data_IF_655163490160
#
_entry.id   IF_655163490160
#
_cell.length_a   1.000
_cell.length_b   1.000
_cell.length_c   1.000
_cell.angle_alpha   90.00
_cell.angle_beta   90.00
_cell.angle_gamma   90.00
#
_symmetry.space_group_name_H-M   'P 1'
#
loop_
_entity.id
_entity.type
_entity.pdbx_description
1 polymer ?
#
# COMPACT_ATOMS: atom_id res chain seq x y z
N UNK A 1 -1.53 -11.87 -18.08
CA UNK A 1 -1.03 -11.02 -18.57
C UNK A 1 -0.66 -10.22 -17.85
N UNK A 2 0.55 -9.78 -18.30
CA UNK A 2 0.89 -8.31 -17.13
C UNK A 2 0.10 -7.02 -17.65
N UNK A 3 0.07 -6.03 -17.14
CA UNK A 3 -1.00 -4.90 -17.92
C UNK A 3 0.32 -3.68 -18.09
N UNK A 4 0.29 -2.94 -19.00
CA UNK A 4 1.09 -1.76 -19.43
C UNK A 4 1.10 -0.92 -18.15
N UNK A 5 1.84 -0.26 -17.77
CA UNK A 5 2.22 0.87 -17.08
C UNK A 5 1.43 2.24 -17.07
N UNK A 6 0.82 2.76 -15.83
CA UNK A 6 0.71 3.90 -16.79
C UNK A 6 1.58 4.97 -15.92
N UNK A 7 1.94 5.87 -17.33
CA UNK A 7 3.03 7.02 -17.12
C UNK A 7 2.00 8.22 -16.63
N UNK A 8 2.45 8.79 -15.63
CA UNK A 8 1.77 9.78 -15.54
C UNK A 8 2.60 10.34 -13.78
N UNK A 9 2.80 11.95 -13.20
CA UNK A 9 3.20 12.37 -12.04
C UNK A 9 2.81 11.51 -10.58
N UNK A 10 1.73 11.01 -10.69
CA UNK A 10 1.84 9.99 -9.60
C UNK A 10 2.97 9.10 -9.87
N UNK A 11 2.49 8.26 -10.99
CA UNK A 11 3.34 6.62 -10.92
C UNK A 11 4.81 7.05 -10.63
N UNK A 12 5.27 8.35 -11.14
CA UNK A 12 6.61 8.66 -11.19
C UNK A 12 6.83 9.04 -9.83
N UNK A 13 6.34 9.48 -9.13
CA UNK A 13 6.47 9.58 -7.48
C UNK A 13 6.61 8.81 -6.68
N UNK A 14 5.96 7.79 -6.77
CA UNK A 14 5.80 6.20 -5.84
C UNK A 14 6.10 5.26 -6.32
N UNK A 15 6.39 5.55 -7.96
CA UNK A 15 7.35 3.98 -8.46
C UNK A 15 6.16 3.23 -8.57
N UNK A 16 5.09 2.72 -9.21
CA UNK A 16 3.59 2.10 -8.71
C UNK A 16 3.45 2.02 -10.25
N UNK A 17 3.31 1.06 -11.06
CA UNK A 17 2.72 1.07 -12.28
C UNK A 17 1.52 1.41 -12.35
N UNK A 18 0.17 2.04 -11.62
CA UNK A 18 -1.20 2.08 -11.65
C UNK A 18 -1.19 3.55 -10.10
N UNK A 19 -1.69 4.36 -11.13
CA UNK A 19 -1.97 5.87 -10.00
C UNK A 19 -3.03 5.32 -8.95
N UNK A 20 -2.83 3.94 -8.55
CA UNK A 20 -4.19 3.75 -7.28
C UNK A 20 -3.34 3.63 -6.07
N UNK A 21 -4.16 4.57 -5.47
CA UNK A 21 -3.47 4.39 -3.43
C UNK A 21 -4.62 4.11 -2.73
N UNK A 22 -4.42 3.39 -2.23
CA UNK A 22 -5.69 2.01 -0.96
C UNK A 22 -5.52 3.17 -0.16
N UNK A 23 -6.68 3.37 0.54
CA UNK A 23 -6.87 4.85 1.50
C UNK A 23 -6.62 4.08 2.88
N UNK A 24 -5.74 4.77 3.88
CA UNK A 24 -5.45 4.17 5.17
C UNK A 24 -7.25 3.90 6.10
N UNK A 25 -7.19 2.80 6.45
CA UNK A 25 -8.60 2.49 6.97
C UNK A 25 -8.19 1.46 7.99
N UNK A 26 -8.42 2.51 9.42
CA UNK A 26 -8.28 1.98 10.47
C UNK A 26 -8.90 0.70 11.21
N UNK A 27 -8.07 0.11 11.32
CA UNK A 27 -8.31 -1.58 11.97
C UNK A 27 -8.39 -2.66 10.39
N UNK A 28 -8.11 -2.39 9.04
CA UNK A 28 -8.61 -3.19 7.96
C UNK A 28 -7.37 -3.00 7.48
N UNK A 29 -6.34 -1.82 7.05
CA UNK A 29 -5.28 -1.37 6.27
C UNK A 29 -4.08 -1.79 6.88
N UNK A 30 -4.13 -3.62 7.22
CA UNK A 30 -3.12 -4.15 7.58
C UNK A 30 -2.12 -4.82 6.47
N UNK A 31 -0.82 -5.22 6.97
CA UNK A 31 -0.25 -5.93 5.96
C UNK A 31 -0.13 -6.77 4.75
N UNK A 32 -1.36 -7.66 5.05
CA UNK A 32 -2.00 -8.38 3.93
C UNK A 32 -2.40 -7.83 3.14
N UNK A 33 -3.55 -6.71 3.35
CA UNK A 33 -4.44 -5.74 2.22
C UNK A 33 -2.76 -4.97 1.57
N UNK A 34 -1.98 -4.17 2.38
CA UNK A 34 -1.39 -3.26 1.99
C UNK A 34 -0.19 -3.81 0.84
N UNK A 35 -0.20 -5.25 1.15
CA UNK A 35 1.49 -6.03 0.12
C UNK A 35 0.34 -6.54 -1.03
N UNK A 36 -0.80 -7.06 -1.18
CA UNK A 36 -1.83 -7.31 -1.74
C UNK A 36 -1.49 -6.23 -3.58
N UNK A 37 -2.05 -5.10 -2.47
CA UNK A 37 -1.95 -3.60 -3.52
C UNK A 37 -0.94 -3.64 -4.41
N UNK A 38 0.38 -3.16 -3.20
CA UNK A 38 2.11 -2.77 -3.67
C UNK A 38 2.18 -4.31 -4.77
N UNK A 39 1.67 -5.66 -4.72
CA UNK A 39 2.29 -6.96 -5.24
C UNK A 39 1.27 -6.76 -6.81
N UNK A 40 -0.08 -6.13 -6.86
CA UNK A 40 -0.84 -5.49 -8.16
C UNK A 40 -0.39 -4.12 -8.54
N UNK A 41 0.77 -3.97 -8.26
CA UNK A 41 1.34 -2.60 -9.37
C UNK A 41 0.88 -1.37 -8.63
N UNK A 42 -0.26 -1.30 -7.27
CA UNK A 42 -0.84 0.05 -6.89
C UNK A 42 0.49 0.54 -5.16
N UNK A 43 0.04 1.53 -4.54
CA UNK A 43 0.55 2.36 -3.47
C UNK A 43 -0.22 1.80 -2.54
N UNK A 44 0.38 0.37 -1.97
CA UNK A 44 -0.46 -0.16 -0.39
C UNK A 44 0.17 0.76 1.12
N UNK A 45 -0.87 1.11 1.69
CA UNK A 45 -0.90 1.59 3.18
C UNK A 45 -1.13 0.68 4.28
N UNK A 46 -0.23 0.88 5.42
CA UNK A 46 -0.46 0.35 6.30
C UNK A 46 -1.15 1.18 7.85
N UNK A 47 -2.21 1.37 7.58
CA UNK A 47 -3.19 2.14 8.79
C UNK A 47 -2.38 2.76 10.09
N UNK A 48 -1.74 3.50 10.59
CA UNK A 48 -1.67 4.18 12.13
C UNK A 48 -2.31 4.54 13.01
N UNK A 49 -3.82 4.87 12.81
CA UNK A 49 -4.88 5.42 13.38
C UNK A 49 -5.14 4.62 14.36
N UNK A 50 -5.23 3.19 14.78
CA UNK A 50 -5.19 2.78 15.90
C UNK A 50 -4.43 3.00 17.41
N UNK A 51 -3.23 3.70 16.67
CA UNK A 51 -2.45 4.26 17.95
C UNK A 51 -1.06 2.82 18.32
N UNK A 52 -1.47 1.94 18.44
CA UNK A 52 -0.30 0.88 18.11
C UNK A 52 0.16 0.66 17.59
N UNK A 53 2.16 1.17 18.18
CA UNK A 53 2.79 1.51 17.62
C UNK A 53 3.74 0.36 17.34
N UNK A 54 3.81 -0.74 18.28
CA UNK A 54 4.23 -2.07 17.84
C UNK A 54 3.64 -2.77 17.69
N UNK A 55 2.40 -3.28 17.25
CA UNK A 55 1.47 -3.50 16.37
C UNK A 55 1.69 -2.93 14.65
N UNK A 56 1.75 -1.71 15.08
CA UNK A 56 2.31 -0.77 13.52
C UNK A 56 3.39 -1.58 13.04
N UNK A 57 4.18 -1.93 13.60
CA UNK A 57 5.91 -2.17 13.63
C UNK A 57 5.81 -3.62 12.96
N UNK A 58 5.39 -4.36 13.68
CA UNK A 58 5.28 -5.73 13.37
C UNK A 58 4.11 -5.72 11.89
N UNK A 59 3.26 -5.05 11.53
CA UNK A 59 2.61 -4.99 10.27
C UNK A 59 3.50 -4.76 9.12
N UNK A 60 4.37 -3.53 9.49
CA UNK A 60 5.20 -3.01 8.42
C UNK A 60 6.41 -4.10 8.35
N UNK A 61 6.54 -5.22 9.26
CA UNK A 61 7.67 -6.50 9.10
C UNK A 61 6.95 -7.85 8.21
N UNK A 62 5.84 -7.60 8.59
CA UNK A 62 5.44 -8.59 7.62
C UNK A 62 5.26 -8.13 5.96
N UNK A 63 5.09 -6.92 6.03
CA UNK A 63 4.98 -6.77 4.16
C UNK A 63 6.35 -7.46 3.43
#
# INVERSE_FOLDING_TARGET
MSAVPINNRITEITGTDYPIIQAPMSWIARAQLASAVCNAGGMGIIETGSGELDAIREEVLKM
#
